data_IF_091259653851
#
_entry.id   IF_091259653851
#
_cell.length_a   1.000
_cell.length_b   1.000
_cell.length_c   1.000
_cell.angle_alpha   90.00
_cell.angle_beta   90.00
_cell.angle_gamma   90.00
#
_symmetry.space_group_name_H-M   'P 1'
#
loop_
_entity.id
_entity.type
_entity.pdbx_description
1 polymer ?
#
# COMPACT_ATOMS: atom_id res chain seq x y z
N UNK A 1 1.83 0.41 5.23
CA UNK A 1 0.83 0.30 6.38
C UNK A 1 1.61 -0.23 7.70
N UNK A 2 1.02 1.15 8.51
CA UNK A 2 1.85 0.89 10.06
C UNK A 2 1.23 0.52 11.18
N UNK A 3 2.10 -0.45 11.52
CA UNK A 3 1.35 -0.45 13.25
C UNK A 3 2.20 0.07 14.59
N UNK A 4 1.95 0.77 15.69
CA UNK A 4 2.20 0.92 16.60
C UNK A 4 2.57 0.04 17.40
N UNK A 5 1.45 -0.14 18.12
CA UNK A 5 1.23 -1.59 18.66
C UNK A 5 2.07 -3.01 18.73
N UNK A 6 2.18 -3.40 17.36
CA UNK A 6 2.83 -4.42 16.90
C UNK A 6 3.90 -4.26 16.06
N UNK A 7 4.29 -3.38 16.11
CA UNK A 7 5.79 -2.70 15.62
C UNK A 7 5.87 -2.80 13.78
N UNK A 8 5.25 -2.97 13.38
CA UNK A 8 5.76 -3.34 11.72
C UNK A 8 5.60 -2.59 11.10
N UNK A 9 5.87 -2.12 9.79
CA UNK A 9 5.95 -1.09 8.75
C UNK A 9 5.92 -2.18 7.39
N UNK A 10 4.54 -2.27 6.72
CA UNK A 10 4.48 -2.96 5.37
C UNK A 10 4.11 -2.05 4.27
N UNK A 11 5.28 -2.22 3.51
CA UNK A 11 5.35 -1.52 2.66
C UNK A 11 4.85 -1.71 1.36
N UNK A 12 3.47 -1.18 1.00
CA UNK A 12 3.00 -1.29 -0.32
C UNK A 12 3.43 -1.14 -1.35
N UNK A 13 3.99 -2.11 -2.03
CA UNK A 13 4.15 -1.90 -3.17
C UNK A 13 3.65 -2.10 -4.82
N UNK A 14 3.01 -1.33 -5.34
CA UNK A 14 1.72 -1.43 -6.49
C UNK A 14 1.95 -2.64 -7.31
N UNK A 15 0.60 -3.81 -7.22
CA UNK A 15 0.27 -4.65 -8.26
C UNK A 15 1.14 -6.22 -7.42
N UNK A 16 1.48 -5.83 -6.25
CA UNK A 16 1.97 -7.23 -5.11
C UNK A 16 1.25 -7.61 -4.41
N UNK A 17 0.16 -7.78 -4.93
CA UNK A 17 -1.15 -8.56 -3.72
C UNK A 17 -1.47 -7.91 -2.73
N UNK A 18 -0.74 -6.31 -2.50
CA UNK A 18 -0.58 -5.63 -1.32
C UNK A 18 -2.29 -5.17 -0.95
N UNK A 19 -3.37 -5.54 -1.23
CA UNK A 19 -4.33 -5.33 -0.97
C UNK A 19 -4.78 -6.56 -0.29
N UNK A 20 -4.39 -6.97 -0.66
CA UNK A 20 -4.48 -9.00 0.09
C UNK A 20 -3.82 -8.56 1.42
N UNK A 21 -2.61 -8.26 1.85
CA UNK A 21 -2.30 -7.76 2.71
C UNK A 21 -2.62 -7.21 3.55
N UNK A 22 -3.20 -5.78 3.38
CA UNK A 22 -3.90 -4.76 4.04
C UNK A 22 -4.77 -5.39 4.47
N UNK A 23 -6.11 -5.84 4.21
CA UNK A 23 -7.28 -6.46 4.29
C UNK A 23 -7.19 -7.21 5.84
N UNK A 24 -6.27 -8.42 5.66
CA UNK A 24 -5.67 -8.65 7.02
C UNK A 24 -4.78 -7.94 7.89
N UNK A 25 -3.94 -6.94 7.21
CA UNK A 25 -3.43 -6.44 8.85
C UNK A 25 -4.25 -5.40 8.85
N UNK A 26 -5.01 -4.32 8.69
CA UNK A 26 -6.10 -3.91 8.95
C UNK A 26 -6.42 -3.61 10.29
N UNK A 27 -6.64 -4.78 11.20
CA UNK A 27 -6.90 -5.39 11.87
C UNK A 27 -5.90 -5.40 13.46
N UNK A 28 -4.48 -5.18 12.61
CA UNK A 28 -3.33 -4.68 13.60
C UNK A 28 -3.10 -3.58 13.30
N UNK A 29 -3.57 -2.92 12.30
CA UNK A 29 -2.71 -1.17 12.60
C UNK A 29 -3.43 0.00 12.94
N UNK A 30 -2.81 1.39 13.09
CA UNK A 30 -3.89 1.89 13.43
C UNK A 30 -4.25 2.78 12.22
N UNK A 31 -4.20 2.69 10.89
CA UNK A 31 -4.71 2.84 9.77
C UNK A 31 -5.73 2.50 9.51
N UNK A 32 -6.50 3.80 8.87
CA UNK A 32 -7.86 3.48 8.42
C UNK A 32 -7.70 3.23 7.12
N UNK A 33 -9.33 2.21 6.85
CA UNK A 33 -9.57 2.46 5.23
C UNK A 33 -10.33 3.43 5.14
N UNK A 34 -10.29 4.18 3.35
CA UNK A 34 -10.94 5.10 3.17
C UNK A 34 -11.38 4.34 1.38
N UNK A 35 -12.22 4.76 1.32
CA UNK A 35 -12.62 5.44 -0.12
C UNK A 35 -13.27 6.38 -0.65
N UNK A 36 -11.97 6.70 -0.98
CA UNK A 36 -11.70 8.44 -2.22
C UNK A 36 -12.00 8.36 -3.54
N UNK A 37 -12.63 7.17 -3.82
CA UNK A 37 -13.02 7.54 -5.37
C UNK A 37 -13.67 6.51 -6.19
N UNK A 38 -14.80 6.86 -6.81
CA UNK A 38 -15.60 5.53 -7.38
C UNK A 38 -15.47 3.73 -7.56
N UNK A 39 -14.05 3.84 -7.91
CA UNK A 39 -13.53 2.81 -8.34
C UNK A 39 -13.17 1.81 -7.38
N UNK A 40 -13.46 2.64 -5.89
CA UNK A 40 -12.94 1.93 -4.50
C UNK A 40 -14.04 1.31 -3.88
N UNK A 41 -14.30 0.06 -3.42
CA UNK A 41 -15.27 -0.63 -3.14
C UNK A 41 -15.47 -0.94 -1.35
N UNK A 42 -14.44 -0.49 -0.70
CA UNK A 42 -13.80 -0.51 0.47
C UNK A 42 -13.89 -1.95 0.50
N UNK A 43 -13.29 -2.29 -0.10
CA UNK A 43 -13.48 -4.20 0.68
C UNK A 43 -11.87 -4.88 -0.13
N UNK A 44 -11.84 -4.76 -1.64
CA UNK A 44 -10.82 -5.01 -2.50
C UNK A 44 -9.90 -4.01 -2.95
N UNK A 45 -10.87 -2.71 -3.23
CA UNK A 45 -10.53 -1.64 -3.53
C UNK A 45 -10.63 -0.91 -2.71
N UNK A 46 -9.09 -0.29 -1.76
CA UNK A 46 -9.48 0.77 -0.44
C UNK A 46 -8.33 1.67 -0.65
N UNK A 47 -8.06 2.82 -0.27
CA UNK A 47 -7.07 3.39 0.60
C UNK A 47 -6.58 3.43 1.73
N UNK A 48 -5.56 3.94 2.51
CA UNK A 48 -5.48 3.57 3.76
C UNK A 48 -4.66 4.86 4.07
N UNK A 49 -4.91 5.62 4.75
CA UNK A 49 -4.39 6.68 6.20
C UNK A 49 -3.93 6.66 7.22
N UNK A 50 -3.22 7.12 7.89
CA UNK A 50 -2.90 7.01 9.29
C UNK A 50 -2.87 8.48 9.80
N UNK A 51 -3.55 8.81 10.77
CA UNK A 51 -4.38 10.01 11.37
C UNK A 51 -2.75 10.41 12.10
N UNK A 52 -2.18 9.83 12.64
CA UNK A 52 -0.92 10.29 13.66
C UNK A 52 0.27 10.80 12.66
N UNK A 53 0.01 9.95 10.91
CA UNK A 53 1.00 10.69 9.36
C UNK A 53 0.46 10.83 8.67
N UNK A 54 -0.17 12.44 8.57
CA UNK A 54 -1.03 12.57 7.34
C UNK A 54 -0.65 12.24 5.89
N UNK A 55 0.97 12.86 6.04
CA UNK A 55 1.96 12.76 4.89
C UNK A 55 2.21 11.21 4.23
N UNK A 56 1.82 10.26 5.25
CA UNK A 56 2.01 8.93 4.56
C UNK A 56 0.62 8.79 3.92
N UNK A 57 0.93 7.97 2.77
CA UNK A 57 -0.03 7.46 1.82
C UNK A 57 0.14 5.63 1.37
N UNK A 58 -0.97 5.53 0.89
CA UNK A 58 -1.26 4.13 0.05
C UNK A 58 0.45 4.18 -0.66
N UNK A 59 1.04 3.06 -0.92
CA UNK A 59 2.45 3.13 -1.44
C UNK A 59 3.72 3.82 -1.69
N UNK A 60 3.79 4.91 -0.28
CA UNK A 60 4.76 5.53 0.36
C UNK A 60 5.68 4.97 0.14
N UNK A 61 6.87 4.97 -0.02
CA UNK A 61 7.90 4.80 -0.46
C UNK A 61 8.91 4.01 1.41
N UNK A 62 9.56 3.75 1.35
CA UNK A 62 10.41 3.24 2.63
C UNK A 62 11.43 4.64 3.33
N UNK A 63 11.86 5.67 1.71
CA UNK A 63 12.03 6.31 2.18
C UNK A 63 11.41 7.89 2.73
N UNK A 64 10.45 7.86 2.13
CA UNK A 64 9.02 8.56 3.06
C UNK A 64 9.04 8.40 4.49
N UNK A 65 8.57 6.72 4.63
CA UNK A 65 8.57 6.46 6.18
C UNK A 65 9.80 7.08 6.63
N UNK A 66 10.93 6.96 6.35
CA UNK A 66 12.03 7.56 6.75
C UNK A 66 12.06 8.80 7.12
N UNK A 67 11.68 9.70 6.12
CA UNK A 67 11.78 11.06 6.27
C UNK A 67 10.63 11.63 7.56
N UNK A 68 9.28 10.92 7.35
CA UNK A 68 8.25 11.38 8.44
C UNK A 68 8.53 10.80 9.90
N UNK A 69 9.32 9.53 10.91
CA UNK A 69 9.11 8.77 11.33
C UNK A 69 10.33 9.40 11.73
N UNK A 70 10.23 9.36 13.45
CA UNK A 70 11.81 9.80 14.21
C UNK A 70 12.75 8.45 13.95
N UNK A 71 13.95 8.30 13.99
CA UNK A 71 14.99 7.47 14.03
C UNK A 71 14.13 6.11 14.71
N UNK A 72 14.09 6.18 15.83
CA UNK A 72 14.07 4.90 16.98
C UNK A 72 12.84 4.20 16.51
N UNK A 73 11.75 5.16 16.22
CA UNK A 73 10.54 4.77 15.66
C UNK A 73 10.63 3.63 14.95
N UNK A 74 11.35 4.61 13.83
CA UNK A 74 11.53 3.96 12.45
C UNK A 74 12.22 2.25 12.51
N UNK A 75 13.65 2.69 13.27
CA UNK A 75 14.78 1.21 13.19
C UNK A 75 13.67 0.35 14.34
N UNK A 76 12.91 0.57 15.10
CA UNK A 76 12.27 -0.51 15.67
C UNK A 76 11.29 -1.12 15.24
N UNK A 77 11.03 -0.99 13.77
CA UNK A 77 9.79 -1.78 13.30
C UNK A 77 9.89 -2.77 12.27
N UNK A 78 9.60 -3.75 12.39
CA UNK A 78 9.44 -4.95 11.63
C UNK A 78 9.20 -4.67 9.98
N UNK A 79 10.24 -4.92 9.26
CA UNK A 79 9.86 -3.86 8.00
C UNK A 79 9.91 -5.15 6.69
N UNK A 80 8.56 -5.08 5.92
CA UNK A 80 8.34 -6.14 4.61
C UNK A 80 7.40 -5.35 3.73
N UNK A 81 7.67 -6.03 2.62
CA UNK A 81 6.96 -5.73 1.63
C UNK A 81 6.62 -7.50 1.02
N UNK A 82 5.85 -7.30 -0.61
CA UNK A 82 5.57 -8.48 -1.15
C UNK A 82 6.38 -7.90 -2.70
N UNK A 83 7.43 -8.91 -3.22
CA UNK A 83 7.16 -8.65 -4.83
C UNK A 83 6.78 -9.67 -5.50
N UNK A 84 6.89 -8.94 -6.84
CA UNK A 84 6.23 -9.86 -8.13
C UNK A 84 7.32 -9.66 -9.15
N UNK A 85 7.49 -10.71 -10.10
CA UNK A 85 8.10 -11.27 -11.18
C UNK A 85 7.42 -9.76 -11.83
N UNK A 86 8.68 -8.86 -12.69
CA UNK A 86 8.92 -7.20 -12.83
C UNK A 86 7.82 -7.38 -14.07
N UNK A 87 7.98 -8.36 -15.21
CA UNK A 87 7.20 -8.27 -16.11
C UNK A 87 5.55 -8.51 -15.82
N UNK A 88 5.25 -9.13 -14.80
CA UNK A 88 3.79 -9.79 -14.54
C UNK A 88 3.28 -8.67 -13.96
N UNK A 89 3.70 -7.68 -12.78
CA UNK A 89 4.01 -6.44 -12.25
C UNK A 89 3.47 -5.41 -13.18
N UNK A 90 4.09 -5.37 -14.18
CA UNK A 90 4.41 -4.50 -15.00
C UNK A 90 3.14 -4.55 -16.41
N UNK A 91 2.54 -5.89 -16.54
CA UNK A 91 1.23 -6.32 -17.36
C UNK A 91 -0.05 -6.11 -16.20
N UNK A 92 0.33 -6.83 -14.71
CA UNK A 92 -0.98 -6.09 -14.08
C UNK A 92 -1.17 -4.75 -13.51
N UNK A 93 0.11 -3.61 -14.01
CA UNK A 93 -0.28 -2.54 -13.89
C UNK A 93 -0.66 -1.98 -14.84
N UNK A 94 -0.36 -2.02 -16.16
CA UNK A 94 -1.48 -1.92 -17.84
C UNK A 94 -2.52 -1.82 -17.19
N UNK A 95 -3.27 -3.37 -17.19
CA UNK A 95 -4.83 -3.41 -17.53
C UNK A 95 -5.03 -2.90 -15.73
N UNK A 96 -4.80 -2.39 -14.74
CA UNK A 96 -4.74 -1.83 -13.62
C UNK A 96 -6.61 -1.14 -13.83
N UNK A 97 -7.39 -1.26 -12.67
CA UNK A 97 -8.75 -1.11 -13.26
C UNK A 97 -8.72 1.21 -13.06
N UNK A 98 -8.17 1.20 -12.83
CA UNK A 98 -7.23 3.00 -12.74
C UNK A 98 -6.87 3.46 -13.86
N UNK A 99 -6.90 2.46 -14.98
CA UNK A 99 -6.21 3.05 -16.40
C UNK A 99 -6.83 2.73 -17.13
N UNK A 100 -8.26 1.77 -16.67
CA UNK A 100 -9.30 1.96 -17.65
C UNK A 100 -8.85 1.01 -18.92
N UNK A 101 -7.70 0.47 -18.83
CA UNK A 101 -7.24 -0.12 -20.55
C UNK A 101 -7.36 -1.33 -20.48
N UNK A 102 -8.44 -1.90 -21.19
CA UNK A 102 -9.00 -3.16 -20.99
C UNK A 102 -8.37 -4.30 -22.31
N UNK A 103 -7.88 -3.52 -23.67
CA UNK A 103 -7.03 -4.26 -24.82
C UNK A 103 -5.97 -3.97 -24.68
N UNK A 104 -4.51 -4.38 -24.88
CA UNK A 104 -3.20 -4.24 -25.60
C UNK A 104 -3.51 -4.07 -26.93
N UNK A 105 -3.03 -2.48 -27.53
CA UNK A 105 -2.98 -2.48 -29.31
C UNK A 105 -1.82 -2.11 -29.18
N UNK A 106 -0.72 -2.98 -30.07
CA UNK A 106 0.79 -2.31 -30.48
C UNK A 106 0.63 -1.47 -31.44
N UNK A 107 -0.35 -1.80 -32.21
CA UNK A 107 0.03 -1.09 -34.17
C UNK A 107 -1.11 0.06 -33.64
#
# INVERSE_FOLDING_TARGET
>A
MLSIQKKFLFIHIPKTAGNSIQSVLKHYSEDEILCLNPLQDGVERFEVRNKNFPNIHKHSSLLDYYQVLSPDFFHSRYKFAVIRNPWERMISFFFSPHRQTQKWNRD
#
